data_IF_579172290720
#
_entry.id   IF_579172290720
#
_cell.length_a   1.000
_cell.length_b   1.000
_cell.length_c   1.000
_cell.angle_alpha   90.00
_cell.angle_beta   90.00
_cell.angle_gamma   90.00
#
_symmetry.space_group_name_H-M   'P 1'
#
loop_
_entity.id
_entity.type
_entity.pdbx_description
1 polymer ?
#
# COMPACT_ATOMS: atom_id res chain seq x y z
N UNK A 1 3.62 6.16 17.98
CA UNK A 1 3.66 7.73 17.29
C UNK A 1 5.25 7.43 16.81
N UNK A 2 5.62 6.39 16.75
CA UNK A 2 7.55 6.71 16.61
C UNK A 2 7.61 6.57 14.80
N UNK A 3 6.89 6.13 13.93
CA UNK A 3 6.76 6.55 12.58
C UNK A 3 6.57 8.16 12.21
N UNK A 4 5.68 8.46 12.43
CA UNK A 4 5.28 9.62 12.28
C UNK A 4 6.47 10.56 12.96
N UNK A 5 7.22 10.40 14.07
CA UNK A 5 8.34 11.49 14.51
C UNK A 5 9.60 11.13 13.68
N UNK A 6 10.23 9.78 13.17
CA UNK A 6 10.50 9.48 12.46
C UNK A 6 10.75 10.23 11.05
N UNK A 7 10.11 9.89 10.38
CA UNK A 7 9.46 10.69 8.58
C UNK A 7 9.50 11.79 8.84
N UNK A 8 8.98 12.77 10.19
CA UNK A 8 9.02 14.28 10.43
C UNK A 8 11.18 14.51 10.71
N UNK A 9 11.55 13.38 11.39
CA UNK A 9 13.06 14.47 11.47
C UNK A 9 14.16 13.68 11.02
N UNK A 10 14.04 12.30 10.42
CA UNK A 10 15.14 11.51 9.75
C UNK A 10 14.85 11.57 8.25
N UNK A 11 13.96 11.32 7.52
CA UNK A 11 13.27 11.16 6.21
C UNK A 11 13.96 10.03 5.64
N UNK A 12 13.97 9.23 6.15
CA UNK A 12 14.67 7.47 4.98
C UNK A 12 13.88 8.29 4.12
N UNK A 13 14.81 7.32 3.38
CA UNK A 13 14.79 7.08 1.75
C UNK A 13 13.30 6.18 1.47
N UNK A 14 13.22 4.88 2.34
CA UNK A 14 11.84 4.07 2.48
C UNK A 14 11.59 3.92 3.65
N UNK A 15 10.32 3.76 3.72
CA UNK A 15 9.90 3.52 5.34
C UNK A 15 8.75 2.48 5.06
N UNK A 16 8.89 1.41 5.86
CA UNK A 16 7.75 0.18 6.02
C UNK A 16 7.03 0.25 6.75
N UNK A 17 5.75 0.11 7.26
CA UNK A 17 4.89 0.16 8.48
C UNK A 17 3.56 -0.58 8.12
N UNK A 18 3.92 -1.47 9.62
CA UNK A 18 3.06 -2.66 9.58
C UNK A 18 2.00 -2.72 10.45
N UNK A 19 0.72 -2.63 10.69
CA UNK A 19 -0.41 -2.05 11.45
C UNK A 19 -1.15 -3.40 11.45
N UNK A 20 -0.53 -3.99 12.46
CA UNK A 20 -1.62 -5.27 12.64
C UNK A 20 -3.04 -5.80 13.57
N UNK A 21 -3.20 -4.45 13.94
CA UNK A 21 -4.44 -4.46 14.84
C UNK A 21 -5.74 -4.77 14.59
N UNK A 22 -6.21 -4.43 12.98
CA UNK A 22 -7.41 -4.61 12.49
C UNK A 22 -7.40 -6.24 12.18
N UNK A 23 -6.18 -6.94 12.10
CA UNK A 23 -6.25 -7.89 11.61
C UNK A 23 -6.40 -8.90 12.95
N UNK A 24 -5.96 -9.07 14.14
CA UNK A 24 -6.25 -9.20 15.41
C UNK A 24 -7.44 -8.95 15.44
N UNK A 25 -7.95 -8.09 15.57
CA UNK A 25 -9.58 -7.71 16.12
C UNK A 25 -10.29 -8.15 15.18
N UNK A 26 -10.40 -8.24 13.76
CA UNK A 26 -11.42 -9.46 12.77
C UNK A 26 -10.92 -10.74 13.24
N UNK A 27 -10.01 -11.56 13.55
CA UNK A 27 -10.09 -12.63 14.29
C UNK A 27 -10.75 -12.95 15.29
N UNK A 28 -10.88 -12.25 16.40
CA UNK A 28 -11.39 -12.52 17.57
C UNK A 28 -12.96 -12.39 17.38
N UNK A 29 -13.33 -10.75 16.62
CA UNK A 29 -14.61 -10.54 16.29
C UNK A 29 -15.64 -10.50 15.13
N UNK A 30 -14.42 -10.72 13.98
CA UNK A 30 -15.20 -11.06 12.85
C UNK A 30 -15.81 -9.67 11.99
N UNK A 31 -16.70 -9.61 11.45
CA UNK A 31 -17.14 -8.50 10.55
C UNK A 31 -18.51 -8.18 11.93
N UNK A 32 -17.91 -6.91 12.34
CA UNK A 32 -18.32 -6.23 13.71
C UNK A 32 -18.14 -4.92 13.79
N UNK A 33 -18.83 -4.03 14.89
CA UNK A 33 -18.62 -3.45 15.48
C UNK A 33 -17.37 -2.93 16.01
N UNK A 34 -16.63 -3.87 16.62
CA UNK A 34 -15.64 -3.87 17.00
C UNK A 34 -14.32 -3.73 15.83
N UNK A 35 -14.81 -4.32 15.14
CA UNK A 35 -13.68 -4.77 13.65
C UNK A 35 -14.03 -2.80 12.97
N UNK A 36 -14.95 -2.64 12.96
CA UNK A 36 -15.35 -1.10 12.15
C UNK A 36 -14.19 0.15 13.28
N UNK A 37 -14.25 -0.37 14.79
CA UNK A 37 -13.81 0.90 15.41
C UNK A 37 -12.56 0.58 15.47
N UNK A 38 -11.93 -0.87 15.05
CA UNK A 38 -10.40 -0.78 14.87
C UNK A 38 -10.23 -0.26 13.59
N UNK A 39 -11.08 0.29 12.70
CA UNK A 39 -10.16 0.65 10.94
C UNK A 39 -10.09 2.34 11.40
N UNK A 40 -11.68 2.48 12.59
CA UNK A 40 -11.10 3.88 12.79
C UNK A 40 -9.83 4.57 13.52
N UNK A 41 -9.72 3.36 14.16
CA UNK A 41 -8.33 3.96 15.17
C UNK A 41 -7.06 3.31 14.20
N UNK A 42 -6.80 2.85 13.27
CA UNK A 42 -5.83 2.76 11.94
C UNK A 42 -5.97 3.89 11.55
N UNK A 43 -6.81 4.57 11.15
CA UNK A 43 -7.53 5.94 9.91
C UNK A 43 -6.83 6.89 10.77
N UNK A 44 -6.93 7.21 12.31
CA UNK A 44 -6.60 7.62 13.36
C UNK A 44 -4.61 8.13 13.17
N UNK A 45 -4.35 6.65 13.38
CA UNK A 45 -2.65 6.32 12.84
C UNK A 45 -2.02 6.69 11.80
N UNK A 46 -2.83 6.26 10.82
CA UNK A 46 -2.48 6.74 9.45
C UNK A 46 -2.28 8.43 9.10
N UNK A 47 -3.38 8.85 9.62
CA UNK A 47 -3.59 10.40 9.83
C UNK A 47 -2.22 11.18 10.30
N UNK A 48 -1.59 10.66 11.42
CA UNK A 48 -0.23 11.39 12.24
C UNK A 48 0.66 11.00 11.07
N UNK A 49 1.19 9.99 9.84
CA UNK A 49 2.10 9.26 9.03
C UNK A 49 2.05 10.77 8.19
N UNK A 50 0.49 10.60 8.07
CA UNK A 50 0.14 11.39 6.06
C UNK A 50 0.76 13.32 7.06
N UNK A 51 0.15 13.88 8.13
CA UNK A 51 0.91 15.18 8.29
C UNK A 51 2.05 15.24 8.80
N UNK A 52 3.41 14.31 9.31
CA UNK A 52 4.46 14.02 9.12
C UNK A 52 5.10 13.93 7.57
N UNK A 53 4.46 13.39 6.77
CA UNK A 53 4.59 13.54 4.78
C UNK A 53 4.90 15.12 4.57
N UNK A 54 2.90 15.45 4.74
CA UNK A 54 2.42 16.75 4.59
C UNK A 54 3.82 17.92 4.78
N UNK A 55 4.23 17.68 6.05
CA UNK A 55 5.04 18.45 6.86
C UNK A 55 6.42 18.38 5.82
N UNK A 56 7.12 17.61 5.67
CA UNK A 56 8.27 17.44 5.16
C UNK A 56 7.98 17.81 3.38
N UNK A 57 7.06 17.55 2.83
CA UNK A 57 6.83 17.82 1.46
C UNK A 57 6.51 19.63 1.25
N UNK A 58 5.74 20.28 2.42
CA UNK A 58 5.37 22.04 2.51
C UNK A 58 7.03 22.27 2.90
N UNK A 59 7.54 21.71 4.46
CA UNK A 59 8.62 22.51 4.63
C UNK A 59 10.61 22.23 4.01
N UNK A 60 10.19 21.42 3.10
CA UNK A 60 11.51 20.94 2.36
C UNK A 60 11.76 20.51 0.85
N UNK A 61 10.07 21.10 0.70
CA UNK A 61 9.76 20.72 -1.30
C UNK A 61 10.70 18.87 -1.54
N UNK A 62 10.09 17.90 -0.81
CA UNK A 62 10.67 17.00 -0.67
C UNK A 62 9.40 16.10 -1.68
N UNK A 63 9.62 15.00 -2.35
CA UNK A 63 8.98 14.12 -3.13
C UNK A 63 8.88 12.72 -2.83
N UNK A 64 7.51 12.38 -1.77
CA UNK A 64 6.76 11.62 -0.99
C UNK A 64 5.95 10.70 -2.56
N UNK A 65 6.14 9.61 -2.15
CA UNK A 65 5.39 8.17 -2.61
C UNK A 65 4.65 7.63 -1.30
N UNK A 66 3.82 7.70 -1.14
CA UNK A 66 2.97 7.15 0.03
C UNK A 66 1.89 5.67 -0.61
N UNK A 67 1.92 4.95 -0.56
CA UNK A 67 1.37 3.92 -0.98
C UNK A 67 0.77 2.77 0.43
N UNK A 68 -0.50 2.61 0.66
CA UNK A 68 -1.47 1.94 1.78
C UNK A 68 -2.35 0.55 0.92
N UNK A 69 -1.71 -0.58 1.27
CA UNK A 69 -2.11 -1.91 0.83
C UNK A 69 -2.78 -2.65 2.36
N UNK A 70 -3.11 -3.74 1.89
CA UNK A 70 -3.21 -4.93 2.89
C UNK A 70 -2.87 -6.00 1.67
N UNK A 71 -2.45 -7.13 2.52
CA UNK A 71 -2.20 -8.47 2.29
C UNK A 71 -3.12 -9.12 2.09
N UNK A 72 -4.02 -9.48 2.25
CA UNK A 72 -5.15 -10.09 2.36
C UNK A 72 -6.35 -9.33 2.83
N UNK A 73 -7.61 -10.22 2.35
CA UNK A 73 -8.74 -9.84 2.79
C UNK A 73 -9.06 -10.85 3.75
N UNK A 74 -10.49 -11.53 4.01
CA UNK A 74 -11.31 -11.96 4.58
C UNK A 74 -12.38 -13.13 4.16
N UNK A 75 -12.59 -14.36 4.95
CA UNK A 75 -13.70 -15.22 4.63
C UNK A 75 -14.84 -14.74 4.75
N UNK A 76 -15.41 -15.26 3.73
CA UNK A 76 -16.97 -14.27 3.21
C UNK A 76 -18.06 -14.74 4.51
N UNK A 77 -17.94 -16.12 5.13
CA UNK A 77 -18.80 -16.53 6.13
C UNK A 77 -18.89 -15.48 7.48
N UNK A 78 -17.66 -15.22 7.83
CA UNK A 78 -17.84 -14.68 9.23
C UNK A 78 -16.33 -13.40 9.02
N UNK A 79 -15.53 -13.10 8.04
CA UNK A 79 -15.15 -11.73 8.39
C UNK A 79 -13.88 -12.66 9.39
N UNK A 80 -13.38 -13.48 9.93
CA UNK A 80 -12.73 -13.93 11.07
C UNK A 80 -11.25 -14.34 10.64
N UNK A 81 -11.21 -15.34 9.44
CA UNK A 81 -10.08 -15.91 9.08
C UNK A 81 -10.01 -15.86 7.54
N UNK A 82 -8.47 -15.95 6.91
CA UNK A 82 -8.18 -16.27 5.62
C UNK A 82 -7.19 -17.43 5.51
N UNK A 83 -6.78 -17.57 4.12
CA UNK A 83 -5.86 -18.43 3.50
C UNK A 83 -6.18 -19.39 2.96
N UNK A 84 -7.64 -19.35 2.66
CA UNK A 84 -8.20 -19.94 1.76
C UNK A 84 -8.64 -19.12 0.34
N UNK A 85 -9.03 -19.25 -0.73
CA UNK A 85 -9.07 -18.75 -2.31
C UNK A 85 -9.92 -18.06 -2.43
N UNK A 86 -10.90 -17.71 -1.69
CA UNK A 86 -12.06 -17.12 -1.81
C UNK A 86 -11.96 -15.51 -2.33
N UNK A 87 -13.35 -15.39 -3.35
CA UNK A 87 -12.64 -13.82 -3.80
C UNK A 87 -12.87 -12.73 -1.98
N UNK A 88 -13.50 -12.56 -1.77
CA UNK A 88 -13.04 -11.74 -0.53
C UNK A 88 -11.51 -12.06 0.27
N UNK A 89 -11.19 -13.22 0.17
CA UNK A 89 -9.91 -13.65 0.70
C UNK A 89 -8.66 -12.86 0.11
N UNK A 90 -8.62 -13.39 -0.99
CA UNK A 90 -8.01 -12.72 -2.23
C UNK A 90 -8.29 -10.81 -2.86
N UNK A 91 -9.16 -10.42 -2.46
CA UNK A 91 -9.39 -8.76 -2.59
C UNK A 91 -8.77 -7.89 -1.60
N UNK A 92 -7.67 -7.75 -2.14
CA UNK A 92 -6.97 -6.60 -1.60
C UNK A 92 -7.67 -4.89 -1.96
N UNK A 93 -6.78 -4.35 -1.33
CA UNK A 93 -6.89 -2.15 -2.12
C UNK A 93 -5.59 -1.77 -1.71
N UNK A 94 -5.53 -0.88 -2.71
CA UNK A 94 -4.20 -0.06 -2.69
C UNK A 94 -5.04 1.22 -3.11
N UNK A 95 -3.92 2.27 -1.93
CA UNK A 95 -3.76 3.59 -1.95
C UNK A 95 -2.68 4.47 -2.84
N UNK A 96 -2.89 4.91 -3.27
CA UNK A 96 -1.28 5.65 -3.56
C UNK A 96 -1.55 7.24 -3.52
N UNK A 97 -0.54 8.46 -3.35
CA UNK A 97 -0.94 9.80 -3.43
C UNK A 97 -0.22 10.53 -4.22
N UNK A 98 0.02 9.75 -5.65
CA UNK A 98 0.24 10.19 -6.42
C UNK A 98 -1.10 10.38 -7.73
N UNK A 99 -0.58 11.94 -8.55
CA UNK A 99 -1.87 11.71 -9.19
C UNK A 99 -1.57 11.66 -10.65
N UNK A 100 -0.24 11.78 -11.25
CA UNK A 100 0.46 11.24 -12.18
C UNK A 100 0.44 9.34 -12.37
N UNK A 101 -0.25 8.84 -11.86
CA UNK A 101 -0.32 7.47 -12.48
C UNK A 101 -0.71 7.29 -13.86
N UNK A 102 -0.30 5.91 -13.92
CA UNK A 102 -0.19 5.31 -15.59
C UNK A 102 -1.94 5.13 -16.11
N UNK A 103 -2.13 4.86 -17.31
CA UNK A 103 -3.43 4.40 -17.51
C UNK A 103 -3.98 2.80 -17.09
N UNK A 104 -2.82 2.25 -16.95
CA UNK A 104 -2.68 1.02 -15.82
C UNK A 104 -3.57 0.94 -14.76
N UNK A 105 -3.26 1.73 -13.71
CA UNK A 105 -3.44 2.11 -12.73
C UNK A 105 -4.68 2.54 -12.94
N UNK A 106 -5.48 3.34 -13.88
CA UNK A 106 -6.42 3.68 -13.78
C UNK A 106 -7.70 2.98 -14.04
N UNK A 107 -7.53 2.63 -14.92
CA UNK A 107 -8.22 1.41 -16.12
C UNK A 107 -8.19 0.16 -15.87
N UNK A 108 -7.22 -0.26 -15.14
CA UNK A 108 -7.27 -1.88 -15.10
C UNK A 108 -7.21 -2.08 -13.17
N UNK A 109 -7.08 -2.96 -12.77
CA UNK A 109 -6.92 -3.49 -11.59
C UNK A 109 -5.52 -4.12 -11.12
N UNK A 110 -4.91 -2.93 -10.25
CA UNK A 110 -3.46 -3.37 -9.96
C UNK A 110 -3.66 -4.12 -8.98
N UNK A 111 -2.90 -4.91 -8.97
CA UNK A 111 -2.16 -6.23 -7.93
C UNK A 111 -0.30 -5.82 -7.37
N UNK A 112 -0.61 -6.72 -5.74
CA UNK A 112 0.29 -6.69 -4.68
C UNK A 112 1.79 -6.64 -5.72
N UNK A 113 1.94 -7.21 -6.78
CA UNK A 113 3.29 -7.46 -7.59
C UNK A 113 3.46 -6.26 -8.27
N UNK A 114 2.71 -4.77 -8.32
CA UNK A 114 3.10 -3.87 -9.15
C UNK A 114 3.47 -2.78 -7.89
N UNK A 115 3.50 -3.32 -6.76
CA UNK A 115 4.70 -2.40 -5.79
C UNK A 115 5.92 -2.33 -6.04
N UNK A 116 6.40 -3.21 -5.81
CA UNK A 116 8.05 -3.55 -6.47
C UNK A 116 8.15 -2.29 -7.41
N UNK A 117 8.15 -2.91 -8.89
CA UNK A 117 9.01 -1.69 -9.88
C UNK A 117 8.04 -0.39 -9.57
N UNK A 118 7.16 -0.20 -9.05
CA UNK A 118 6.42 1.11 -8.57
C UNK A 118 7.55 2.19 -8.04
N UNK A 119 7.92 1.27 -6.81
CA UNK A 119 8.67 1.93 -5.57
C UNK A 119 10.08 1.78 -6.57
N UNK A 120 10.76 1.17 -6.81
CA UNK A 120 11.94 1.17 -7.87
C UNK A 120 12.14 1.90 -8.68
N UNK A 121 10.76 2.59 -9.65
CA UNK A 121 11.05 3.78 -10.43
C UNK A 121 10.66 4.91 -9.81
N UNK A 122 10.58 5.05 -8.65
CA UNK A 122 10.36 6.32 -8.00
C UNK A 122 11.13 6.50 -7.60
N UNK A 123 12.08 5.37 -6.94
CA UNK A 123 13.40 5.57 -5.87
C UNK A 123 14.77 5.83 -7.14
N UNK A 124 14.24 5.83 -8.50
CA UNK A 124 15.36 5.69 -9.39
C UNK A 124 15.98 4.54 -9.61
N UNK A 125 16.05 3.38 -9.03
CA UNK A 125 16.45 1.72 -8.64
C UNK A 125 16.69 1.15 -9.73
N UNK A 126 17.47 0.92 -10.25
CA UNK A 126 17.60 0.21 -10.92
C UNK A 126 18.02 -1.34 -11.35
N UNK A 127 16.66 -2.35 -11.97
CA UNK A 127 16.40 -3.69 -11.37
C UNK A 127 17.45 -4.37 -12.71
N UNK A 128 18.20 -5.15 -12.57
CA UNK A 128 19.00 -5.64 -13.52
C UNK A 128 18.06 -6.85 -14.46
N UNK A 129 18.34 -6.32 -15.75
CA UNK A 129 17.36 -6.70 -16.60
C UNK A 129 16.87 -8.25 -16.52
N UNK A 130 17.81 -9.28 -16.28
CA UNK A 130 17.59 -10.62 -15.40
C UNK A 130 16.45 -10.49 -14.93
N UNK A 131 16.49 -9.80 -13.50
CA UNK A 131 15.81 -9.62 -12.21
C UNK A 131 14.20 -9.26 -12.93
N UNK A 132 14.53 -8.38 -13.75
CA UNK A 132 13.13 -7.41 -14.34
C UNK A 132 11.89 -8.00 -14.77
N UNK A 133 12.95 -9.59 -15.84
CA UNK A 133 12.19 -10.46 -16.46
C UNK A 133 11.50 -11.51 -15.90
N UNK A 134 11.82 -11.29 -14.49
CA UNK A 134 10.83 -12.52 -13.76
C UNK A 134 10.27 -11.82 -12.34
N UNK A 135 10.04 -10.72 -12.94
CA UNK A 135 8.56 -9.60 -11.97
C UNK A 135 7.07 -9.89 -12.81
N UNK A 136 6.25 -9.82 -12.18
CA UNK A 136 4.94 -10.21 -12.76
C UNK A 136 4.09 -8.97 -12.94
N UNK A 137 4.59 -7.76 -11.89
CA UNK A 137 4.06 -6.57 -11.78
C UNK A 137 4.86 -6.02 -12.60
N UNK A 138 3.74 -4.95 -13.01
CA UNK A 138 4.67 -3.11 -13.78
C UNK A 138 4.49 -2.48 -13.00
N UNK A 139 5.12 -0.48 -13.28
CA UNK A 139 5.12 0.07 -11.98
C UNK A 139 3.87 0.84 -12.64
N UNK A 140 3.07 1.59 -11.27
CA UNK A 140 1.86 2.23 -11.37
C UNK A 140 2.23 3.67 -11.81
N UNK A 141 3.04 4.46 -11.83
CA UNK A 141 3.59 6.08 -12.01
C UNK A 141 4.04 5.77 -13.25
N UNK A 142 4.57 6.60 -13.97
CA UNK A 142 5.34 6.92 -15.61
C UNK A 142 4.60 6.10 -16.91
N UNK A 143 5.68 5.96 -17.63
CA UNK A 143 5.14 5.56 -18.77
C UNK A 143 5.54 4.02 -18.57
N UNK A 144 4.34 3.48 -19.14
CA UNK A 144 4.63 1.51 -19.32
C UNK A 144 4.50 1.73 -21.10
N UNK A 145 5.09 0.10 -21.15
CA UNK A 145 4.86 0.03 -22.68
C UNK A 145 3.90 -0.56 -22.81
N UNK A 146 3.54 -1.88 -22.11
CA UNK A 146 1.88 -2.39 -22.81
C UNK A 146 1.66 -2.46 -21.22
N UNK A 147 0.28 -2.38 -21.36
CA UNK A 147 -0.75 -2.97 -20.00
C UNK A 147 -1.53 -3.85 -20.00
N UNK A 148 -1.66 -4.59 -21.21
CA UNK A 148 -1.81 -5.87 -21.62
C UNK A 148 -1.63 -6.88 -21.19
N UNK A 149 -1.66 -7.54 -20.05
CA UNK A 149 -1.55 -9.31 -19.92
C UNK A 149 -2.86 -9.74 -20.86
N UNK A 150 -2.53 -10.44 -21.67
CA UNK A 150 -3.26 -11.95 -22.25
C UNK A 150 -3.68 -12.89 -21.15
#
# INVERSE_FOLDING_TARGET
NDTAACLRTSAPNLSWVYLQYTDNVAHVFGDSDQFNQSILNLDNQIGRIWEAVEYRQKQFNEDWLVIITTDHGRDPTTGREHGKQSNRERTTWLVINKKDTNDYFRVFQPAIVDLLPTMTQFLGISIPLKLARELDGVPLIGNISLAEPE
#
